data_IF_194231533707
#
_entry.id   IF_194231533707
#
_cell.length_a   1.000
_cell.length_b   1.000
_cell.length_c   1.000
_cell.angle_alpha   90.00
_cell.angle_beta   90.00
_cell.angle_gamma   90.00
#
_symmetry.space_group_name_H-M   'P 1'
#
loop_
_entity.id
_entity.type
_entity.pdbx_description
1 polymer ?
#
# COMPACT_ATOMS: atom_id res chain seq x y z
N UNK A 1 -15.64 -33.21 0.09
CA UNK A 1 -16.40 -33.04 -1.30
C UNK A 1 -15.39 -31.54 -1.38
N UNK A 2 -14.25 -31.80 -2.51
CA UNK A 2 -13.36 -31.09 -2.95
C UNK A 2 -13.92 -30.28 -4.08
N UNK A 3 -13.77 -29.26 -4.40
CA UNK A 3 -14.23 -28.55 -5.69
C UNK A 3 -12.80 -28.50 -6.54
N UNK A 4 -13.05 -29.49 -7.61
CA UNK A 4 -11.91 -29.33 -8.64
C UNK A 4 -12.11 -27.95 -9.58
N UNK A 5 -11.18 -27.14 -9.19
CA UNK A 5 -11.13 -25.77 -9.63
C UNK A 5 -10.22 -25.65 -10.80
N UNK A 6 -10.42 -26.46 -11.99
CA UNK A 6 -9.76 -26.44 -13.02
C UNK A 6 -10.77 -27.05 -14.33
N UNK A 7 -11.63 -26.12 -14.45
CA UNK A 7 -12.50 -26.03 -15.44
C UNK A 7 -12.93 -24.74 -15.96
N UNK A 8 -12.49 -23.95 -17.32
CA UNK A 8 -12.99 -22.59 -17.72
C UNK A 8 -12.32 -21.39 -16.89
N UNK A 9 -11.24 -20.75 -17.49
CA UNK A 9 -10.67 -19.20 -17.38
C UNK A 9 -11.17 -18.69 -16.58
N UNK A 10 -11.97 -19.17 -15.72
CA UNK A 10 -12.06 -17.79 -14.49
C UNK A 10 -11.26 -18.15 -13.00
N UNK A 11 -10.41 -17.62 -13.17
CA UNK A 11 -9.32 -18.12 -11.76
C UNK A 11 -10.21 -17.35 -10.80
N UNK A 12 -11.04 -17.43 -9.94
CA UNK A 12 -11.05 -17.21 -9.13
C UNK A 12 -10.45 -16.96 -7.41
N UNK A 13 -10.20 -15.62 -7.72
CA UNK A 13 -9.39 -15.03 -6.62
C UNK A 13 -9.78 -15.51 -5.15
N UNK A 14 -10.24 -15.89 -4.94
CA UNK A 14 -11.23 -16.23 -3.65
C UNK A 14 -10.91 -17.66 -3.58
N UNK A 15 -10.50 -18.68 -4.18
CA UNK A 15 -9.99 -19.68 -4.22
C UNK A 15 -8.31 -19.87 -3.61
N UNK A 16 -7.35 -18.68 -4.09
CA UNK A 16 -6.33 -18.72 -3.55
C UNK A 16 -6.77 -17.93 -2.50
N UNK A 17 -5.56 -19.07 -1.13
CA UNK A 17 -5.58 -18.83 0.27
C UNK A 17 -5.69 -17.28 0.77
N UNK A 18 -4.52 -16.98 0.42
CA UNK A 18 -3.66 -15.40 0.61
C UNK A 18 -4.38 -14.57 -0.06
N UNK A 19 -5.34 -14.53 -1.17
CA UNK A 19 -6.23 -13.25 -1.61
C UNK A 19 -7.44 -13.36 -0.67
N UNK A 20 -8.04 -14.40 -0.28
CA UNK A 20 -9.31 -14.70 0.53
C UNK A 20 -8.71 -14.26 2.15
N UNK A 21 -7.90 -14.49 2.29
CA UNK A 21 -7.79 -14.32 3.67
C UNK A 21 -7.52 -12.42 3.65
N UNK A 22 -6.66 -12.00 2.95
CA UNK A 22 -6.90 -10.31 2.85
C UNK A 22 -8.01 -9.83 2.54
N UNK A 23 -8.95 -10.92 1.61
CA UNK A 23 -10.61 -10.19 1.28
C UNK A 23 -11.27 -10.20 2.54
N UNK A 24 -10.99 -11.41 3.24
CA UNK A 24 -11.91 -10.81 4.81
C UNK A 24 -11.05 -9.91 5.98
N UNK A 25 -10.17 -10.52 5.53
CA UNK A 25 -9.48 -8.92 6.35
C UNK A 25 -9.80 -7.19 5.94
N UNK A 26 -9.92 -7.42 4.65
CA UNK A 26 -10.34 -5.88 4.28
C UNK A 26 -11.82 -5.85 3.85
N UNK A 27 -12.53 -6.99 3.32
CA UNK A 27 -14.03 -6.48 2.86
C UNK A 27 -15.11 -5.95 3.71
N UNK A 28 -14.72 -6.18 5.50
CA UNK A 28 -16.10 -5.93 6.62
C UNK A 28 -15.72 -4.04 6.33
N UNK A 29 -14.73 -3.47 5.58
CA UNK A 29 -14.81 -2.14 6.47
C UNK A 29 -14.87 -1.16 4.84
N UNK A 30 -14.30 -1.87 3.83
CA UNK A 30 -13.82 -1.08 2.44
C UNK A 30 -15.35 -1.22 1.60
N UNK A 31 -14.87 0.10 0.52
CA UNK A 31 -16.31 -0.12 -0.34
C UNK A 31 -15.52 -1.56 -1.33
N UNK A 32 -16.00 -2.05 -1.83
CA UNK A 32 -15.11 -3.38 -2.95
C UNK A 32 -15.26 -2.89 -3.53
N UNK A 33 -14.79 -2.42 -4.16
CA UNK A 33 -14.37 -2.05 -5.63
C UNK A 33 -13.39 -2.97 -7.02
N UNK A 34 -14.00 -3.12 -8.33
CA UNK A 34 -12.98 -3.76 -9.34
C UNK A 34 -10.97 -3.38 -8.80
N UNK A 35 -10.85 -2.30 -8.84
CA UNK A 35 -9.92 -1.45 -8.43
C UNK A 35 -9.21 -1.81 -7.38
N UNK A 36 -9.84 -2.06 -5.94
CA UNK A 36 -9.91 -2.24 -4.42
C UNK A 36 -9.48 -4.05 -4.89
N UNK A 37 -10.41 -4.45 -5.11
CA UNK A 37 -9.55 -6.19 -5.45
C UNK A 37 -8.48 -6.52 -5.96
N UNK A 38 -7.79 -5.57 -7.07
CA UNK A 38 -6.68 -5.28 -7.86
C UNK A 38 -5.53 -5.04 -6.53
N UNK A 39 -5.67 -4.09 -5.86
CA UNK A 39 -4.56 -4.12 -5.06
C UNK A 39 -4.52 -5.16 -4.46
N UNK A 40 -5.09 -5.83 -4.20
CA UNK A 40 -4.92 -7.09 -2.79
C UNK A 40 -4.15 -8.52 -3.33
N UNK A 41 -3.96 -7.74 -4.91
CA UNK A 41 -3.28 -9.09 -5.60
C UNK A 41 -2.01 -8.97 -5.83
N UNK A 42 -1.53 -7.47 -5.00
CA UNK A 42 -0.06 -7.56 -4.96
C UNK A 42 0.44 -8.53 -3.76
N UNK A 43 1.95 -9.00 -3.69
CA UNK A 43 2.07 -9.36 -2.33
C UNK A 43 2.90 -8.42 -0.96
N UNK A 44 2.48 -7.25 -1.26
CA UNK A 44 3.13 -6.12 -0.26
C UNK A 44 1.73 -5.55 -0.31
N UNK A 45 0.80 -6.02 1.02
CA UNK A 45 -0.23 -5.28 1.44
C UNK A 45 -0.29 -5.06 2.76
N UNK A 46 -0.49 -3.65 3.13
CA UNK A 46 -0.43 -3.48 4.46
C UNK A 46 -1.86 -2.63 4.87
N UNK A 47 -2.64 -3.25 6.00
CA UNK A 47 -3.39 -2.63 6.23
C UNK A 47 -3.20 -1.32 7.60
N UNK A 48 -3.61 -0.34 7.16
CA UNK A 48 -3.11 1.01 8.31
C UNK A 48 -4.35 1.39 8.99
N UNK A 49 -5.58 0.80 8.78
CA UNK A 49 -7.06 0.48 9.93
C UNK A 49 -7.88 0.63 8.65
N UNK A 50 -8.68 1.24 9.16
CA UNK A 50 -10.60 0.98 9.00
C UNK A 50 -10.61 1.87 7.10
N UNK A 51 -10.73 1.15 6.11
CA UNK A 51 -10.24 1.71 4.63
C UNK A 51 -9.23 2.58 4.29
N UNK A 52 -8.48 2.30 4.99
CA UNK A 52 -6.71 2.97 5.00
C UNK A 52 -5.98 1.33 4.63
N UNK A 53 -5.45 1.08 3.39
CA UNK A 53 -4.59 0.31 2.74
C UNK A 53 -3.14 0.76 2.36
N UNK A 54 -2.10 0.15 2.16
CA UNK A 54 -0.85 0.90 1.61
C UNK A 54 -0.47 -0.49 0.90
N UNK A 55 -0.12 -0.47 -0.42
CA UNK A 55 0.35 -1.05 -1.60
C UNK A 55 1.55 -0.43 -1.94
N UNK A 56 2.46 -1.65 -1.70
CA UNK A 56 4.04 -1.59 -1.51
C UNK A 56 4.77 -2.56 -3.23
N UNK A 57 4.58 -1.75 -4.45
CA UNK A 57 5.39 -2.08 -5.56
C UNK A 57 6.77 -2.27 -5.11
N UNK A 58 7.77 -3.38 -5.20
CA UNK A 58 9.41 -3.69 -5.18
C UNK A 58 9.84 -3.75 -6.45
N UNK A 59 9.32 -4.59 -7.58
CA UNK A 59 9.65 -4.99 -9.06
C UNK A 59 8.87 -3.89 -9.83
N UNK A 60 10.19 -3.92 -11.38
CA UNK A 60 9.67 -2.34 -11.83
C UNK A 60 8.28 -3.01 -12.57
N UNK A 61 8.11 -4.66 -12.93
CA UNK A 61 6.71 -5.25 -13.24
C UNK A 61 5.46 -4.60 -12.33
N UNK A 62 5.78 -4.65 -10.89
CA UNK A 62 4.82 -4.15 -9.70
C UNK A 62 4.66 -3.06 -10.27
N UNK A 63 5.63 -1.93 -10.04
CA UNK A 63 5.48 -0.61 -10.29
C UNK A 63 4.82 -0.27 -11.85
N UNK A 64 4.85 -0.48 -12.44
CA UNK A 64 3.95 -0.39 -13.56
C UNK A 64 2.67 -0.61 -13.68
N UNK A 65 1.85 -1.97 -12.93
CA UNK A 65 0.65 -2.33 -12.60
C UNK A 65 0.22 -1.49 -11.66
N UNK A 66 0.98 -1.03 -10.40
CA UNK A 66 0.20 0.13 -9.61
C UNK A 66 0.30 1.45 -10.31
N UNK A 67 0.92 1.97 -10.63
CA UNK A 67 0.67 3.14 -11.35
C UNK A 67 -0.57 2.91 -12.26
N UNK A 68 -1.10 2.16 -12.71
CA UNK A 68 -2.71 1.71 -13.78
C UNK A 68 -3.52 1.90 -12.77
N UNK A 69 -3.71 1.77 -11.02
CA UNK A 69 -4.58 1.99 -10.04
C UNK A 69 -4.41 2.80 -9.70
N UNK A 70 -3.85 3.84 -9.78
CA UNK A 70 -3.67 4.80 -9.11
C UNK A 70 -5.04 5.49 -9.39
N UNK A 71 -5.75 6.04 -8.18
CA UNK A 71 -7.04 7.05 -8.01
C UNK A 71 -6.18 8.60 -7.75
N UNK A 72 -7.12 9.64 -8.21
CA UNK A 72 -6.91 10.84 -8.27
C UNK A 72 -6.66 11.47 -6.72
N UNK A 73 -7.48 10.68 -5.78
CA UNK A 73 -7.36 10.74 -4.59
C UNK A 73 -6.02 9.81 -3.58
N UNK A 74 -5.42 9.24 -4.27
CA UNK A 74 -4.21 8.30 -3.76
C UNK A 74 -2.90 9.11 -3.70
N UNK A 75 -2.50 8.94 -2.46
CA UNK A 75 -1.09 9.19 -2.22
C UNK A 75 -0.03 8.58 -2.60
N UNK A 76 0.52 8.60 -3.50
CA UNK A 76 2.04 7.90 -3.79
C UNK A 76 3.29 8.18 -2.76
N UNK A 77 3.70 7.46 -2.68
CA UNK A 77 5.06 7.39 -2.02
C UNK A 77 6.29 6.85 -2.62
N UNK A 78 7.38 7.42 -2.58
CA UNK A 78 8.38 7.44 -3.33
C UNK A 78 9.74 7.31 -2.31
N UNK A 79 10.72 6.64 -2.84
CA UNK A 79 12.21 7.10 -2.33
C UNK A 79 13.04 7.82 -3.18
N UNK A 80 13.75 9.18 -2.80
CA UNK A 80 14.15 9.71 -4.35
C UNK A 80 15.59 8.86 -4.31
N UNK A 81 15.54 7.71 -4.61
CA UNK A 81 16.64 6.81 -4.59
C UNK A 81 16.25 6.16 -5.67
N UNK A 82 17.41 5.87 -6.89
CA UNK A 82 16.72 5.29 -8.13
C UNK A 82 16.48 3.67 -8.23
N UNK A 83 15.77 3.29 -8.30
CA UNK A 83 14.99 1.49 -8.43
C UNK A 83 14.49 1.85 -7.10
N UNK A 84 13.98 2.85 -7.00
CA UNK A 84 13.61 3.06 -5.29
C UNK A 84 11.83 2.15 -5.18
N UNK A 85 11.11 1.38 -4.41
CA UNK A 85 9.91 1.14 -4.39
C UNK A 85 8.67 2.21 -4.08
N UNK A 86 7.73 1.91 -5.32
CA UNK A 86 6.75 2.08 -5.40
C UNK A 86 5.42 2.08 -4.24
N UNK A 87 4.82 3.19 -3.86
CA UNK A 87 3.65 3.14 -2.79
C UNK A 87 2.79 3.57 -3.07
N UNK A 88 1.58 2.97 -2.84
CA UNK A 88 -0.16 3.43 -3.01
C UNK A 88 -0.37 3.67 -1.80
N UNK A 89 -0.92 4.55 -1.20
CA UNK A 89 -1.43 4.69 -0.20
C UNK A 89 -2.92 5.25 -0.32
N UNK A 90 -4.14 4.49 -0.18
CA UNK A 90 -5.12 5.27 -0.26
C UNK A 90 -5.96 4.77 1.02
N UNK A 91 -6.83 5.89 1.58
CA UNK A 91 -7.58 6.43 2.57
C UNK A 91 -8.55 7.48 2.06
N UNK A 92 -9.96 7.18 3.00
CA UNK A 92 -10.87 8.15 2.61
C UNK A 92 -10.20 9.54 3.59
N UNK A 93 -9.84 10.86 2.91
CA UNK A 93 -9.16 10.91 3.18
C UNK A 93 -10.31 12.56 3.45
N UNK A 94 -10.88 12.88 2.91
CA UNK A 94 -11.88 13.71 2.88
C UNK A 94 -12.71 13.62 4.55
N UNK A 95 -12.42 12.47 5.33
CA UNK A 95 -12.97 12.15 6.56
C UNK A 95 -12.33 12.05 7.54
N UNK A 96 -10.71 12.47 6.92
CA UNK A 96 -9.73 12.44 8.22
C UNK A 96 -9.36 13.82 8.55
N UNK A 97 -9.22 14.17 9.62
CA UNK A 97 -8.50 15.54 10.43
C UNK A 97 -7.11 15.33 9.91
N UNK A 98 -6.12 16.44 10.09
CA UNK A 98 -5.25 17.08 9.38
C UNK A 98 -3.73 16.03 10.42
N UNK A 99 -4.21 16.13 11.76
CA UNK A 99 -3.10 15.21 12.31
C UNK A 99 -3.63 13.30 12.33
N UNK A 100 -4.58 12.88 12.17
CA UNK A 100 -5.19 11.96 11.60
C UNK A 100 -4.24 11.44 9.89
N UNK A 101 -4.45 12.26 9.31
CA UNK A 101 -3.65 12.62 7.90
C UNK A 101 -2.12 11.93 8.11
N UNK A 102 -1.82 13.22 8.65
CA UNK A 102 -0.11 13.03 9.01
C UNK A 102 0.35 12.26 9.52
N UNK A 103 -0.32 11.61 10.65
CA UNK A 103 0.53 10.06 11.36
C UNK A 103 0.33 9.41 10.46
N UNK A 104 -0.84 9.13 9.61
CA UNK A 104 -1.07 7.94 8.40
C UNK A 104 0.19 7.57 7.52
N UNK A 105 0.30 8.88 7.16
CA UNK A 105 1.61 9.36 6.05
C UNK A 105 2.49 8.92 6.76
N UNK A 106 2.89 8.83 8.26
CA UNK A 106 4.03 8.75 8.74
C UNK A 106 3.95 7.58 8.76
N UNK A 107 3.07 6.79 9.29
CA UNK A 107 2.87 4.89 9.44
C UNK A 107 3.25 4.26 8.09
N UNK A 108 2.28 4.92 6.84
CA UNK A 108 2.73 4.16 5.78
C UNK A 108 4.49 4.42 5.00
N UNK A 109 4.63 5.76 5.33
CA UNK A 109 5.95 5.74 4.82
C UNK A 109 7.39 4.89 5.65
N UNK A 110 6.81 4.65 7.08
CA UNK A 110 7.66 3.57 7.26
C UNK A 110 7.96 2.50 7.12
N UNK A 111 6.32 1.81 6.27
CA UNK A 111 6.23 0.38 6.26
C UNK A 111 6.64 0.54 4.95
N UNK A 112 6.40 1.27 3.74
CA UNK A 112 7.14 1.17 2.53
C UNK A 112 8.31 1.40 2.45
N UNK A 113 9.50 1.39 3.75
CA UNK A 113 10.84 1.25 4.21
C UNK A 113 11.04 0.26 4.58
N UNK A 114 10.38 -0.58 5.64
CA UNK A 114 10.34 -1.33 5.72
C UNK A 114 10.44 -2.85 4.67
N UNK A 115 9.04 -2.84 4.23
CA UNK A 115 8.67 -3.59 3.43
C UNK A 115 9.93 -3.94 2.13
N UNK A 116 10.58 -2.88 1.92
CA UNK A 116 11.27 -2.45 1.11
C UNK A 116 13.00 -2.66 1.09
N UNK A 117 12.97 -3.18 2.53
CA UNK A 117 14.68 -3.39 3.29
C UNK A 117 15.39 -2.37 3.58
N UNK A 118 14.73 -1.15 3.82
CA UNK A 118 16.04 -0.24 3.97
C UNK A 118 16.31 -0.64 5.46
N UNK A 119 17.45 -0.44 5.99
CA UNK A 119 18.45 -0.51 7.47
C UNK A 119 17.83 0.62 8.52
N UNK A 120 17.24 0.31 9.34
CA UNK A 120 16.68 1.00 10.21
C UNK A 120 17.20 1.82 11.28
N UNK A 121 18.69 1.81 10.77
CA UNK A 121 19.97 2.28 11.55
C UNK A 121 20.27 4.26 11.19
N UNK A 122 19.53 4.41 9.79
CA UNK A 122 19.32 5.67 9.32
C UNK A 122 18.15 6.38 9.31
N UNK A 123 17.82 7.72 9.14
CA UNK A 123 16.56 7.83 8.71
C UNK A 123 16.68 8.53 7.27
N UNK A 124 15.64 8.27 6.76
CA UNK A 124 15.37 8.23 5.11
C UNK A 124 14.19 9.17 4.67
N UNK A 125 14.30 9.72 3.34
CA UNK A 125 13.53 10.72 2.85
C UNK A 125 12.51 10.08 1.95
N UNK A 126 10.96 10.20 2.37
CA UNK A 126 10.13 9.79 1.83
C UNK A 126 9.49 10.60 0.89
N UNK A 127 9.07 10.77 -0.52
CA UNK A 127 8.92 11.83 -0.90
C UNK A 127 6.66 11.23 -1.46
N UNK A 128 6.24 11.94 -0.90
CA UNK A 128 4.54 12.41 -0.84
C UNK A 128 3.94 13.09 -1.38
N UNK A 129 3.24 12.32 -2.54
CA UNK A 129 2.91 12.85 -3.86
C UNK A 129 0.74 12.89 -3.89
N UNK A 130 0.64 13.18 -3.30
CA UNK A 130 -0.88 13.72 -3.78
C UNK A 130 -1.16 13.55 -5.16
N UNK A 131 -2.02 12.41 -5.99
CA UNK A 131 -2.65 12.63 -7.42
C UNK A 131 -2.79 13.76 -7.89
N UNK A 132 -3.80 14.80 -7.16
CA UNK A 132 -4.22 16.14 -7.50
C UNK A 132 -3.33 16.92 -7.31
N UNK A 133 -1.97 17.06 -6.21
CA UNK A 133 -1.35 17.89 -5.90
C UNK A 133 -0.14 18.48 -7.05
N UNK A 134 0.14 19.32 -7.65
CA UNK A 134 1.77 19.50 -8.12
C UNK A 134 3.09 19.38 -7.22
N UNK A 135 2.80 19.83 -5.84
CA UNK A 135 3.37 19.83 -4.90
C UNK A 135 4.09 18.50 -3.93
N UNK A 136 5.46 18.37 -3.98
CA UNK A 136 5.92 16.71 -3.15
C UNK A 136 6.26 16.95 -1.91
N UNK A 137 4.98 16.95 -0.91
CA UNK A 137 6.15 16.59 0.36
C UNK A 137 7.10 15.57 0.68
N UNK A 138 7.88 16.40 1.74
CA UNK A 138 9.12 15.27 1.44
C UNK A 138 8.85 15.04 3.27
N UNK A 139 9.04 13.75 3.80
CA UNK A 139 9.23 13.38 5.00
C UNK A 139 10.38 12.47 5.58
N UNK A 140 11.10 12.79 6.62
CA UNK A 140 11.77 12.14 7.00
C UNK A 140 11.41 11.40 8.13
N UNK A 141 11.64 9.92 7.58
CA UNK A 141 11.03 8.86 8.61
C UNK A 141 12.46 8.71 9.50
N UNK A 142 12.10 8.49 10.92
CA UNK A 142 13.21 8.53 11.87
C UNK A 142 13.26 6.74 12.27
N UNK A 143 14.42 6.45 12.37
CA UNK A 143 15.32 5.36 12.83
C UNK A 143 14.39 4.33 13.73
N UNK A 144 13.95 5.03 15.04
CA UNK A 144 13.05 5.03 15.60
C UNK A 144 11.40 3.95 15.58
N UNK A 145 10.88 4.57 14.79
CA UNK A 145 9.56 4.11 13.85
C UNK A 145 9.68 3.35 13.18
N UNK A 146 11.34 2.67 12.43
CA UNK A 146 11.17 1.86 11.51
C UNK A 146 11.72 0.52 12.25
N UNK A 147 12.16 0.82 13.28
CA UNK A 147 12.95 -0.36 14.30
C UNK A 147 11.42 -1.28 15.15
N UNK A 148 10.31 0.07 15.13
CA UNK A 148 8.88 -0.19 15.84
C UNK A 148 8.21 -1.40 14.68
N UNK A 149 9.06 -1.43 13.78
CA UNK A 149 8.09 -2.02 12.36
C UNK A 149 8.42 -3.62 12.34
N UNK A 150 9.98 -3.78 12.71
CA UNK A 150 10.44 -5.01 12.69
C UNK A 150 10.91 -6.12 13.34
N UNK A 151 10.56 -5.63 14.49
CA UNK A 151 10.36 -6.27 16.00
C UNK A 151 8.70 -7.09 15.86
#
# INVERSE_FOLDING_TARGET
>A
MGINAKVNGRHCLLSEPLFARRFQIFGKEAVLTVNFLRLLEFPNVVRLGPGRVLVVALTPAEQVRLSDLFLPEDVRLYVPLPGSPLGLLRAPWAKMSPGEREELLRRAAAHLLALAGFSPERPYTVCLRPGEAEETTRLSVAPELLRGLAS
#
